data_IF_391043032814
#
_entry.id   IF_391043032814
#
_cell.length_a   1.000
_cell.length_b   1.000
_cell.length_c   1.000
_cell.angle_alpha   90.00
_cell.angle_beta   90.00
_cell.angle_gamma   90.00
#
_symmetry.space_group_name_H-M   'P 1'
#
loop_
_entity.id
_entity.type
_entity.pdbx_description
1 polymer ?
#
# COMPACT_ATOMS: atom_id res chain seq x y z
N UNK A 1 17.57 -13.56 -4.58
CA UNK A 1 17.43 -13.79 -3.22
C UNK A 1 17.42 -14.73 -2.12
N UNK A 2 18.01 -15.98 -2.91
CA UNK A 2 17.56 -17.36 -2.18
C UNK A 2 19.05 -17.78 -1.76
N UNK A 3 19.96 -16.71 -2.37
CA UNK A 3 21.38 -16.99 -1.72
C UNK A 3 21.98 -16.40 -0.37
N UNK A 4 20.99 -14.93 0.05
CA UNK A 4 21.06 -14.34 0.61
C UNK A 4 21.54 -15.26 2.26
N UNK A 5 20.42 -15.66 2.51
CA UNK A 5 20.63 -16.62 3.57
C UNK A 5 21.28 -17.69 3.76
N UNK A 6 22.02 -18.54 3.14
CA UNK A 6 22.80 -19.66 2.57
C UNK A 6 24.14 -18.80 3.08
N UNK A 7 24.68 -17.87 2.77
CA UNK A 7 25.87 -17.23 2.45
C UNK A 7 25.90 -16.28 3.76
N UNK A 8 24.75 -15.87 4.61
CA UNK A 8 24.68 -15.32 5.81
C UNK A 8 24.97 -16.52 6.64
N UNK A 9 24.38 -17.47 6.75
CA UNK A 9 24.28 -18.69 7.99
C UNK A 9 25.93 -19.16 7.58
N UNK A 10 26.57 -19.14 6.62
CA UNK A 10 27.99 -19.79 6.29
C UNK A 10 28.85 -18.77 6.47
N UNK A 11 28.80 -17.57 6.41
CA UNK A 11 29.28 -16.73 6.97
C UNK A 11 29.68 -16.88 8.49
N UNK A 12 28.58 -16.53 9.44
CA UNK A 12 28.38 -16.67 11.07
C UNK A 12 28.90 -18.24 11.19
N UNK A 13 28.59 -19.71 10.59
CA UNK A 13 29.46 -20.19 10.97
C UNK A 13 30.89 -20.34 10.82
N UNK A 14 31.32 -19.89 9.75
CA UNK A 14 32.67 -19.79 9.80
C UNK A 14 33.34 -18.31 11.39
N UNK A 15 32.81 -17.89 11.50
CA UNK A 15 33.20 -16.46 12.64
C UNK A 15 33.00 -17.38 13.76
N UNK A 16 32.29 -18.38 14.08
CA UNK A 16 32.03 -19.16 15.55
C UNK A 16 32.95 -19.42 15.54
N UNK A 17 33.34 -20.42 14.32
CA UNK A 17 34.51 -21.62 14.56
C UNK A 17 35.96 -20.93 14.52
N UNK A 18 35.99 -19.67 13.75
CA UNK A 18 36.86 -18.86 14.61
C UNK A 18 37.15 -18.73 15.78
N UNK A 19 36.51 -18.45 16.55
CA UNK A 19 36.47 -18.77 18.13
C UNK A 19 36.40 -19.88 18.88
N UNK A 20 37.00 -21.16 18.52
CA UNK A 20 37.82 -21.62 18.82
C UNK A 20 36.29 -22.74 19.69
N UNK A 21 34.84 -22.78 19.43
CA UNK A 21 34.02 -23.59 19.85
C UNK A 21 33.78 -24.93 19.05
N UNK A 22 33.42 -25.80 19.78
CA UNK A 22 32.77 -27.42 19.81
C UNK A 22 31.58 -27.54 18.89
N UNK A 23 32.10 -28.27 17.21
CA UNK A 23 31.01 -28.00 16.29
C UNK A 23 29.35 -27.94 16.86
N UNK A 24 29.23 -29.13 17.84
CA UNK A 24 27.69 -29.07 18.63
C UNK A 24 27.35 -27.86 18.78
N UNK A 25 28.54 -26.91 19.32
CA UNK A 25 27.75 -25.30 20.29
C UNK A 25 27.67 -24.51 18.98
N UNK A 26 28.86 -24.24 17.98
CA UNK A 26 28.61 -23.49 16.72
C UNK A 26 27.45 -23.83 16.31
N UNK A 27 26.77 -25.00 15.84
CA UNK A 27 25.79 -25.50 14.98
C UNK A 27 24.35 -24.72 15.71
N UNK A 28 24.51 -24.92 16.98
CA UNK A 28 22.94 -24.50 18.08
C UNK A 28 23.29 -23.02 18.14
N UNK A 29 24.42 -21.91 18.24
CA UNK A 29 24.43 -21.30 17.77
C UNK A 29 24.58 -20.00 16.64
N UNK A 30 24.62 -20.75 15.37
CA UNK A 30 24.47 -20.68 14.34
C UNK A 30 22.60 -20.28 14.02
N UNK A 31 22.08 -21.51 14.37
CA UNK A 31 20.20 -21.58 14.95
C UNK A 31 19.92 -20.71 14.93
N UNK A 32 20.78 -19.91 16.28
CA UNK A 32 19.68 -18.93 17.35
C UNK A 32 20.45 -17.68 16.46
N UNK A 33 21.30 -17.29 16.17
CA UNK A 33 21.25 -15.95 15.22
C UNK A 33 20.66 -16.08 13.99
N UNK A 34 20.50 -16.76 13.35
CA UNK A 34 19.77 -17.08 12.18
C UNK A 34 18.50 -16.95 12.20
N UNK A 35 17.76 -17.39 13.48
CA UNK A 35 16.87 -17.32 13.84
C UNK A 35 16.27 -15.84 14.52
N UNK A 36 17.06 -14.95 15.02
CA UNK A 36 17.04 -13.77 15.78
C UNK A 36 17.24 -12.92 14.34
N UNK A 37 17.90 -13.37 13.49
CA UNK A 37 18.51 -12.43 11.99
C UNK A 37 17.18 -12.44 11.17
N UNK A 38 16.78 -13.75 11.08
CA UNK A 38 14.98 -13.42 10.37
C UNK A 38 14.21 -12.74 11.39
N UNK A 39 14.16 -12.99 12.33
CA UNK A 39 12.99 -11.95 13.20
C UNK A 39 13.19 -10.64 12.94
N UNK A 40 14.24 -10.41 12.85
CA UNK A 40 14.92 -8.76 13.20
C UNK A 40 14.82 -8.65 11.62
N UNK A 41 15.09 -9.20 10.50
CA UNK A 41 14.73 -8.96 9.24
C UNK A 41 13.33 -8.92 8.97
N UNK A 42 12.76 -9.76 8.93
CA UNK A 42 11.22 -9.42 9.22
C UNK A 42 10.34 -8.56 9.85
N UNK A 43 11.11 -7.89 10.91
CA UNK A 43 10.40 -6.89 11.56
C UNK A 43 11.06 -5.46 11.00
N UNK A 44 12.28 -5.83 10.53
CA UNK A 44 12.93 -4.61 9.75
C UNK A 44 12.39 -4.47 8.15
N UNK A 45 11.22 -5.23 7.67
CA UNK A 45 11.01 -4.96 6.50
C UNK A 45 10.18 -3.66 6.91
N UNK A 46 9.80 -2.30 6.12
CA UNK A 46 9.40 -1.36 5.64
C UNK A 46 7.98 -1.40 6.57
N UNK A 47 8.54 -0.18 7.80
CA UNK A 47 7.31 0.08 8.80
C UNK A 47 6.82 1.19 7.86
N UNK A 48 5.37 1.25 6.70
CA UNK A 48 5.06 2.20 7.16
C UNK A 48 4.64 3.33 7.58
N UNK A 49 4.96 4.34 7.50
CA UNK A 49 5.15 5.61 8.55
C UNK A 49 3.71 5.94 8.68
N UNK A 50 3.37 6.02 10.44
CA UNK A 50 1.95 6.06 10.42
C UNK A 50 0.96 7.08 10.09
N UNK A 51 1.68 8.37 9.92
CA UNK A 51 1.64 9.23 8.78
C UNK A 51 0.40 8.95 7.54
N UNK A 52 1.78 7.96 7.30
CA UNK A 52 1.09 7.88 5.41
C UNK A 52 0.09 6.58 5.90
N UNK A 53 0.09 6.10 6.93
CA UNK A 53 -1.20 4.81 6.54
C UNK A 53 -2.55 5.70 7.10
N UNK A 54 -2.60 6.98 7.78
CA UNK A 54 -3.17 7.66 8.12
C UNK A 54 -3.85 8.52 6.91
N UNK A 55 -2.79 9.18 6.20
CA UNK A 55 -3.17 10.06 5.14
C UNK A 55 -3.95 8.89 4.15
N UNK A 56 -3.45 7.87 3.89
CA UNK A 56 -4.85 7.23 3.04
C UNK A 56 -5.27 6.59 3.53
N UNK A 57 -5.94 6.57 4.88
CA UNK A 57 -7.17 6.14 5.67
C UNK A 57 -8.07 7.25 5.50
N UNK A 58 -7.95 8.52 5.87
CA UNK A 58 -8.45 9.50 5.49
C UNK A 58 -8.83 10.00 4.27
N UNK A 59 -8.18 9.51 3.36
CA UNK A 59 -8.51 10.06 1.92
C UNK A 59 -9.74 9.13 1.20
N UNK A 60 -9.64 7.79 1.91
CA UNK A 60 -11.52 7.34 1.48
C UNK A 60 -12.44 7.86 2.40
N UNK A 61 -13.46 8.04 1.72
CA UNK A 61 -15.15 8.35 2.29
C UNK A 61 -15.29 7.64 3.34
N UNK A 62 -15.90 7.73 4.61
CA UNK A 62 -16.91 7.07 5.63
C UNK A 62 -17.92 6.39 4.80
N UNK A 63 -18.52 7.50 4.19
CA UNK A 63 -20.04 7.12 4.13
C UNK A 63 -20.01 6.94 1.95
N UNK A 64 -20.70 5.86 2.03
CA UNK A 64 -20.72 6.37 -0.05
C UNK A 64 -21.35 7.36 -0.55
N UNK A 65 -20.43 8.34 -1.45
CA UNK A 65 -20.67 9.57 -1.73
C UNK A 65 -22.10 9.58 -2.77
N UNK A 66 -23.00 7.78 -3.09
CA UNK A 66 -23.74 7.69 -4.18
C UNK A 66 -25.09 7.92 -3.25
N UNK A 67 -25.23 6.61 -2.06
CA UNK A 67 -25.94 6.01 -1.37
C UNK A 67 -26.09 7.01 0.19
N UNK A 68 -24.45 7.64 0.75
CA UNK A 68 -24.76 8.00 2.25
C UNK A 68 -24.60 6.49 2.83
N UNK A 69 -24.45 5.70 2.58
CA UNK A 69 -24.21 4.34 3.52
C UNK A 69 -22.96 4.19 4.34
N UNK A 70 -22.59 3.49 5.33
CA UNK A 70 -21.75 3.23 5.88
C UNK A 70 -20.98 2.32 5.15
N UNK A 71 -19.24 2.87 4.85
CA UNK A 71 -18.37 2.10 3.97
C UNK A 71 -17.15 1.00 4.90
N UNK A 72 -17.79 0.88 6.08
CA UNK A 72 -17.19 0.18 7.32
C UNK A 72 -15.37 0.57 7.34
N UNK A 73 -15.43 1.28 7.40
CA UNK A 73 -14.04 1.99 8.02
C UNK A 73 -13.75 1.57 9.33
N UNK A 74 -12.46 0.64 9.87
CA UNK A 74 -11.77 0.30 10.96
C UNK A 74 -10.53 0.42 11.13
N UNK A 75 -10.10 0.49 12.38
CA UNK A 75 -8.74 0.61 12.47
C UNK A 75 -7.95 -0.98 11.90
N UNK A 76 -8.16 -2.15 11.60
CA UNK A 76 -7.86 -2.91 11.14
C UNK A 76 -7.37 -2.95 9.90
N UNK A 77 -8.06 -1.42 8.40
CA UNK A 77 -7.83 -1.25 7.78
C UNK A 77 -6.56 -0.53 7.47
N UNK A 78 -6.11 0.04 8.43
CA UNK A 78 -4.42 0.03 8.41
C UNK A 78 -3.52 -0.79 8.59
N UNK A 79 -3.80 -1.81 9.04
CA UNK A 79 -2.59 -2.70 8.60
C UNK A 79 -2.87 -3.31 7.09
N UNK A 80 -3.78 -3.06 6.45
CA UNK A 80 -3.67 -3.50 5.27
C UNK A 80 -3.35 -2.30 4.20
N UNK A 81 -3.40 -0.99 4.51
CA UNK A 81 -3.21 0.37 4.29
C UNK A 81 -1.12 -0.25 4.04
N UNK A 82 -0.72 -0.29 5.60
CA UNK A 82 0.80 -0.37 5.86
C UNK A 82 1.70 -1.47 4.82
N UNK A 83 0.78 -3.21 4.21
CA UNK A 83 0.73 -3.48 3.28
C UNK A 83 1.29 -3.27 1.87
N UNK A 84 0.36 -2.35 1.29
CA UNK A 84 0.05 -1.58 0.22
C UNK A 84 0.90 -1.15 -0.04
N UNK A 85 1.47 -0.40 1.07
CA UNK A 85 2.70 0.64 1.25
C UNK A 85 3.94 0.42 1.26
N UNK A 86 3.70 -1.23 1.19
CA UNK A 86 5.69 -1.67 0.50
C UNK A 86 5.70 -1.84 -0.55
N UNK A 87 4.55 -2.00 -1.11
CA UNK A 87 4.67 -2.15 -3.03
C UNK A 87 4.17 -0.44 -3.83
N UNK A 88 3.50 -0.16 -3.53
CA UNK A 88 3.08 0.92 -3.88
C UNK A 88 2.99 2.75 -2.93
N UNK A 89 3.25 4.01 -3.65
CA UNK A 89 3.62 4.96 -3.06
C UNK A 89 2.51 5.77 -2.37
N UNK A 90 2.44 5.89 -1.33
CA UNK A 90 1.26 6.88 -0.62
C UNK A 90 0.61 7.31 -2.02
N UNK A 91 1.15 8.54 -2.38
CA UNK A 91 0.54 9.42 -3.58
C UNK A 91 0.34 8.65 -4.62
N UNK A 92 0.47 7.70 -4.74
CA UNK A 92 -0.08 6.05 -5.72
C UNK A 92 -1.34 6.03 -5.79
N UNK A 93 -1.89 5.36 -4.00
CA UNK A 93 -2.49 5.08 -3.34
C UNK A 93 -3.97 6.12 -2.64
N UNK A 94 -3.27 7.51 -2.74
CA UNK A 94 -4.34 8.27 -2.62
C UNK A 94 -4.40 8.65 -4.27
N UNK A 95 -4.10 8.84 -4.96
CA UNK A 95 -4.56 9.05 -6.05
C UNK A 95 -5.60 7.99 -6.83
N UNK A 96 -5.08 6.96 -6.51
CA UNK A 96 -5.82 5.54 -6.55
C UNK A 96 -7.56 5.60 -6.09
N UNK A 97 -7.15 6.31 -5.28
CA UNK A 97 -8.44 6.50 -4.42
C UNK A 97 -9.79 7.79 -4.49
N UNK A 98 -9.00 8.79 -4.56
CA UNK A 98 -9.89 9.55 -5.47
C UNK A 98 -10.28 9.49 -6.65
N UNK A 99 -9.32 8.69 -7.72
CA UNK A 99 -10.02 8.52 -8.84
C UNK A 99 -11.53 7.68 -8.39
N UNK A 100 -11.01 6.07 -7.85
CA UNK A 100 -12.13 5.51 -7.74
C UNK A 100 -13.37 6.10 -7.21
N UNK A 101 -13.32 7.44 -6.32
CA UNK A 101 -14.47 8.01 -5.77
C UNK A 101 -15.53 8.57 -7.00
N UNK A 102 -14.27 9.15 -7.53
CA UNK A 102 -14.66 10.15 -9.11
C UNK A 102 -15.64 9.44 -10.03
N UNK A 103 -15.10 8.07 -9.66
CA UNK A 103 -15.70 7.63 -11.31
C UNK A 103 -16.72 7.01 -10.53
N UNK A 104 -17.25 6.48 -9.33
CA UNK A 104 -18.18 6.20 -8.92
C UNK A 104 -19.42 7.39 -8.61
N UNK A 105 -19.27 8.83 -8.33
CA UNK A 105 -19.55 9.47 -8.37
C UNK A 105 -19.89 9.82 -9.83
N UNK A 106 -19.33 10.08 -10.95
CA UNK A 106 -19.78 10.07 -12.53
C UNK A 106 -20.47 8.73 -12.89
N UNK A 107 -20.45 7.64 -12.76
CA UNK A 107 -21.08 6.59 -13.01
C UNK A 107 -22.20 5.97 -12.07
N UNK A 108 -22.80 6.88 -11.39
CA UNK A 108 -23.36 6.58 -10.11
C UNK A 108 -23.44 4.73 -9.69
N UNK A 109 -22.05 4.55 -9.20
CA UNK A 109 -22.15 3.20 -8.81
C UNK A 109 -21.89 3.02 -7.32
N UNK A 110 -21.98 2.38 -6.70
CA UNK A 110 -21.79 1.83 -4.97
C UNK A 110 -20.25 1.56 -4.92
N UNK A 111 -20.03 2.65 -3.87
CA UNK A 111 -18.72 2.70 -3.22
C UNK A 111 -18.25 1.25 -2.66
N UNK A 112 -17.51 0.55 -3.19
CA UNK A 112 -17.25 -0.59 -2.16
C UNK A 112 -16.87 -0.53 -0.65
N UNK A 113 -16.96 -1.49 0.46
CA UNK A 113 -16.56 -1.34 1.85
C UNK A 113 -15.01 -1.05 1.32
N UNK A 114 -14.40 -0.51 2.35
CA UNK A 114 -13.41 0.08 2.42
C UNK A 114 -12.22 -1.13 2.88
N UNK A 115 -12.30 -2.49 3.48
CA UNK A 115 -11.84 -3.23 3.22
C UNK A 115 -11.79 -4.25 2.26
N UNK A 116 -12.83 -4.10 1.32
CA UNK A 116 -13.06 -4.75 0.19
C UNK A 116 -12.41 -4.19 -0.69
N UNK A 117 -12.26 -2.65 -0.65
CA UNK A 117 -11.56 -2.41 -1.74
C UNK A 117 -9.80 -2.22 -1.31
N UNK A 118 -9.55 -2.37 -0.76
CA UNK A 118 -8.01 -2.53 0.33
C UNK A 118 -7.67 -3.77 -0.04
N UNK A 119 -8.64 -4.95 -0.20
CA UNK A 119 -8.38 -6.42 -0.55
C UNK A 119 -8.06 -6.37 -2.36
N UNK A 120 -8.59 -5.62 -2.84
CA UNK A 120 -8.25 -5.52 -4.20
C UNK A 120 -8.78 -4.34 -5.40
N UNK A 121 -7.61 -3.07 -4.69
CA UNK A 121 -7.60 -1.84 -4.78
C UNK A 121 -7.62 -2.33 -7.03
N UNK A 122 -8.15 -1.49 -7.85
CA UNK A 122 -8.49 -1.21 -8.83
C UNK A 122 -6.95 -0.57 -9.39
N UNK A 123 -6.57 -0.96 -10.81
CA UNK A 123 -5.41 -0.69 -10.75
C UNK A 123 -6.05 0.45 -11.80
N UNK A 124 -5.36 1.95 -11.57
CA UNK A 124 -5.27 3.15 -12.63
C UNK A 124 -4.19 3.26 -13.27
N UNK A 125 -3.75 3.28 -14.64
CA UNK A 125 -2.70 4.01 -15.29
C UNK A 125 -2.96 5.88 -15.19
N UNK A 126 -2.20 6.12 -13.71
CA UNK A 126 -2.24 7.56 -13.27
C UNK A 126 -1.30 8.03 -14.40
N UNK A 127 -0.85 8.17 -14.70
CA UNK A 127 -0.05 8.62 -16.16
C UNK A 127 -0.92 9.02 -17.31
N UNK A 128 -1.97 8.76 -17.00
CA UNK A 128 -3.32 10.16 -18.17
C UNK A 128 -3.95 10.79 -17.01
N UNK A 129 -3.85 12.16 -17.55
CA UNK A 129 -4.47 12.52 -16.67
C UNK A 129 -6.64 12.14 -16.78
N UNK A 130 -7.15 12.42 -16.06
CA UNK A 130 -8.63 11.80 -16.22
C UNK A 130 -9.23 12.69 -16.88
N UNK A 131 -9.60 11.68 -18.05
CA UNK A 131 -10.38 12.41 -18.97
C UNK A 131 -11.77 13.30 -18.57
N UNK A 132 -11.30 14.63 -18.42
CA UNK A 132 -12.31 15.56 -18.13
C UNK A 132 -13.37 15.18 -19.40
N UNK A 133 -14.49 14.54 -18.71
CA UNK A 133 -15.86 14.45 -19.44
C UNK A 133 -16.29 15.89 -19.80
N UNK A 134 -15.54 16.32 -21.30
CA UNK A 134 -16.31 17.71 -21.41
C UNK A 134 -18.11 17.27 -21.75
N UNK A 135 -18.67 17.81 -20.84
CA UNK A 135 -19.68 18.33 -20.87
C UNK A 135 -20.20 19.38 -22.47
N UNK A 136 -20.07 18.72 -23.05
CA UNK A 136 -20.11 19.45 -24.19
C UNK A 136 -21.35 20.72 -24.62
N UNK A 137 -22.39 20.78 -23.50
CA UNK A 137 -23.32 21.86 -23.64
C UNK A 137 -22.14 22.94 -22.42
N UNK A 138 -21.18 22.66 -21.95
CA UNK A 138 -20.12 24.29 -21.15
C UNK A 138 -19.68 25.06 -22.47
N UNK A 139 -19.43 24.10 -23.24
CA UNK A 139 -18.93 24.78 -24.28
C UNK A 139 -19.16 25.66 -25.25
N UNK A 140 -20.38 25.17 -25.65
CA UNK A 140 -21.53 26.41 -26.51
C UNK A 140 -21.84 27.57 -25.41
N UNK A 141 -21.88 27.50 -24.28
CA UNK A 141 -22.54 28.85 -23.13
C UNK A 141 -21.32 29.31 -23.14
N UNK A 142 -19.99 29.34 -22.94
CA UNK A 142 -19.18 29.84 -23.27
C UNK A 142 -18.71 30.83 -24.73
N UNK A 143 -18.96 30.07 -26.07
CA UNK A 143 -18.88 30.60 -26.84
C UNK A 143 -20.35 31.75 -27.09
N UNK A 144 -21.43 31.51 -26.60
CA UNK A 144 -22.28 32.44 -26.60
C UNK A 144 -22.25 33.77 -25.87
N UNK A 145 -20.78 33.33 -25.12
CA UNK A 145 -20.41 34.77 -24.00
C UNK A 145 -19.16 35.37 -24.42
N UNK A 146 -18.59 34.58 -25.30
CA UNK A 146 -17.20 35.26 -26.08
C UNK A 146 -18.04 36.32 -27.19
N UNK A 147 -18.93 36.00 -28.10
CA UNK A 147 -19.73 36.69 -29.34
C UNK A 147 -20.38 37.71 -29.06
N UNK A 148 -20.75 38.46 -27.67
CA UNK A 148 -20.70 39.46 -27.46
C UNK A 148 -19.65 40.22 -26.89
#
# INVERSE_FOLDING_TARGET
>A
MKNDRTEFREYVKSLLESFGGSKIFVDKQVDIIVRLAKTAYETDEFEALPEEVDAVYSTYPTRCVVQGRHLGKSSADKKKIARLLKDNSKEKLIKTIERYVEDCKRDKVYMKNFSTFLSNPPEYDLTEKPKTVEISGYRDLRKITEAQ
#
